data_IF_088287704599
#
_entry.id   IF_088287704599
#
_cell.length_a   1.000
_cell.length_b   1.000
_cell.length_c   1.000
_cell.angle_alpha   90.00
_cell.angle_beta   90.00
_cell.angle_gamma   90.00
#
_symmetry.space_group_name_H-M   'P 1'
#
loop_
_entity.id
_entity.type
_entity.pdbx_description
1 polymer ?
#
# COMPACT_ATOMS: atom_id res chain seq x y z
N UNK A 1 -5.19 6.04 1.75
CA UNK A 1 -4.84 5.90 2.91
C UNK A 1 -5.40 7.08 3.85
N UNK A 2 -5.09 8.28 3.70
CA UNK A 2 -5.14 9.22 5.06
C UNK A 2 -6.07 10.20 5.11
N UNK A 3 -6.74 9.93 3.73
CA UNK A 3 -8.02 11.09 3.70
C UNK A 3 -7.89 12.34 3.60
N UNK A 4 -7.13 12.61 2.87
CA UNK A 4 -6.22 13.93 2.50
C UNK A 4 -4.86 13.88 1.79
N UNK A 5 -4.85 15.32 1.03
CA UNK A 5 -3.40 15.17 0.39
C UNK A 5 -2.25 15.40 1.29
N UNK A 6 -1.86 14.06 1.69
CA UNK A 6 -0.89 14.25 2.63
C UNK A 6 -0.02 13.61 2.24
N UNK A 7 0.94 13.51 0.65
CA UNK A 7 2.09 13.28 -0.07
C UNK A 7 1.91 13.63 -0.90
N UNK A 8 2.52 14.96 -1.57
CA UNK A 8 2.70 14.97 -2.93
C UNK A 8 3.92 14.44 -3.64
N UNK A 9 3.97 14.72 -4.87
CA UNK A 9 5.53 13.79 -5.75
C UNK A 9 6.43 14.84 -5.10
N UNK A 10 6.64 15.80 -4.93
CA UNK A 10 7.86 16.34 -4.12
C UNK A 10 8.17 15.90 -2.84
N UNK A 11 7.48 15.28 -2.03
CA UNK A 11 7.54 14.75 -0.86
C UNK A 11 8.18 13.12 -0.64
N UNK A 12 7.44 12.27 -1.94
CA UNK A 12 7.98 11.09 -2.06
C UNK A 12 9.31 11.41 -3.10
N UNK A 13 9.83 12.08 -3.74
CA UNK A 13 10.89 12.58 -4.22
C UNK A 13 12.00 12.43 -3.43
N UNK A 14 11.45 13.80 -2.31
CA UNK A 14 12.52 13.56 -1.27
C UNK A 14 13.01 12.41 -0.78
N UNK A 15 11.80 12.22 0.12
CA UNK A 15 12.11 10.36 0.70
C UNK A 15 13.00 10.12 -0.24
N UNK A 16 12.41 9.16 -1.79
CA UNK A 16 13.44 8.63 -2.21
C UNK A 16 14.81 9.36 -2.56
N UNK A 17 15.21 10.76 -2.20
CA UNK A 17 16.72 11.18 -2.13
C UNK A 17 17.66 10.83 -0.82
N UNK A 18 16.53 10.60 0.39
CA UNK A 18 17.34 11.13 1.93
C UNK A 18 17.72 9.21 1.59
N UNK A 19 16.27 8.58 1.06
CA UNK A 19 16.86 6.81 1.15
C UNK A 19 17.73 5.97 0.50
N UNK A 20 17.98 7.50 -0.42
CA UNK A 20 19.54 7.08 -1.83
C UNK A 20 20.55 7.05 -1.02
N UNK A 21 20.53 8.78 -0.60
CA UNK A 21 21.29 9.06 0.05
C UNK A 21 22.21 8.45 1.63
N UNK A 22 21.20 7.90 1.94
CA UNK A 22 21.71 6.90 3.19
C UNK A 22 21.65 5.71 3.15
N UNK A 23 21.16 4.77 1.44
CA UNK A 23 21.60 3.50 1.16
C UNK A 23 23.00 3.55 0.93
N UNK A 24 23.67 4.67 0.20
CA UNK A 24 25.30 4.94 -0.37
C UNK A 24 25.99 4.32 0.39
N UNK A 25 25.70 4.93 2.13
CA UNK A 25 26.44 5.00 3.24
C UNK A 25 26.43 3.29 3.68
N UNK A 26 25.63 2.63 3.26
CA UNK A 26 25.81 0.82 3.98
C UNK A 26 26.12 -0.20 2.48
N UNK A 27 26.63 0.38 1.31
CA UNK A 27 26.86 -0.14 0.63
C UNK A 27 25.43 -0.86 -0.32
N UNK A 28 24.41 -1.07 0.30
CA UNK A 28 23.17 -1.23 -0.58
C UNK A 28 22.90 -0.48 -1.96
N UNK A 29 22.40 -1.09 -2.89
CA UNK A 29 22.23 -0.24 -4.22
C UNK A 29 21.17 -0.15 -4.34
N UNK A 30 21.32 1.51 -5.13
CA UNK A 30 20.15 2.38 -5.23
C UNK A 30 19.06 2.08 -5.46
N UNK A 31 17.81 2.81 -4.33
CA UNK A 31 16.58 2.39 -3.87
C UNK A 31 16.13 3.13 -5.94
N UNK A 32 15.80 1.56 -6.39
CA UNK A 32 15.40 1.73 -8.27
C UNK A 32 13.93 3.04 -8.30
N UNK A 33 14.50 4.10 -9.11
CA UNK A 33 13.58 5.04 -9.83
C UNK A 33 12.53 4.32 -10.63
N UNK A 34 11.35 4.58 -10.46
CA UNK A 34 10.74 4.87 -11.52
C UNK A 34 9.74 5.96 -11.76
N UNK A 35 10.21 6.92 -10.72
CA UNK A 35 9.57 8.23 -10.67
C UNK A 35 9.16 9.27 -11.64
N UNK A 36 9.19 8.58 -12.87
CA UNK A 36 8.34 9.01 -14.05
C UNK A 36 6.59 8.98 -14.05
N UNK A 37 6.31 7.77 -13.78
CA UNK A 37 5.05 7.32 -13.64
C UNK A 37 4.63 7.12 -12.28
N UNK A 38 5.18 7.47 -11.24
CA UNK A 38 4.33 7.67 -10.06
C UNK A 38 4.44 5.90 -9.64
N UNK A 39 5.51 5.25 -9.88
CA UNK A 39 5.95 3.87 -9.59
C UNK A 39 7.20 3.98 -8.52
N UNK A 40 6.55 4.68 -7.22
CA UNK A 40 7.17 4.37 -6.11
C UNK A 40 7.53 2.74 -5.38
N UNK A 41 8.80 2.86 -5.47
CA UNK A 41 9.19 1.38 -4.15
C UNK A 41 8.69 1.48 -3.26
N UNK A 42 8.17 0.18 -2.58
CA UNK A 42 6.99 0.13 -1.25
C UNK A 42 8.18 0.59 -0.07
N UNK A 43 9.75 1.03 -0.06
CA UNK A 43 10.57 1.52 0.69
C UNK A 43 10.11 3.19 1.28
N UNK A 44 9.76 3.12 0.10
CA UNK A 44 9.16 5.09 0.03
C UNK A 44 8.33 5.22 0.75
N UNK A 45 7.22 4.06 0.62
CA UNK A 45 5.51 4.16 0.85
C UNK A 45 6.23 4.04 2.51
N UNK A 46 7.03 2.78 3.01
CA UNK A 46 7.21 2.39 3.99
C UNK A 46 7.60 3.77 5.11
N UNK A 47 8.49 4.41 4.10
CA UNK A 47 9.50 5.96 5.48
C UNK A 47 8.62 7.01 5.41
N UNK A 48 7.68 7.18 4.42
CA UNK A 48 6.22 8.18 4.26
C UNK A 48 5.05 7.74 5.55
N UNK A 49 5.08 6.49 5.25
CA UNK A 49 4.32 6.24 6.84
C UNK A 49 5.00 6.23 8.06
N UNK A 50 6.12 5.77 8.11
CA UNK A 50 7.18 5.75 9.49
C UNK A 50 7.31 7.45 10.05
N UNK A 51 7.44 8.91 9.11
CA UNK A 51 7.60 9.85 9.61
C UNK A 51 5.83 10.43 9.87
N UNK A 52 5.04 9.47 10.00
CA UNK A 52 3.93 9.93 10.20
C UNK A 52 3.30 8.50 11.62
N UNK A 53 4.08 8.19 11.99
CA UNK A 53 4.18 7.40 13.21
C UNK A 53 3.24 6.20 13.12
N UNK A 54 3.58 5.87 11.61
CA UNK A 54 3.06 4.15 11.40
C UNK A 54 3.52 3.56 10.79
N UNK A 55 3.22 2.11 11.58
CA UNK A 55 4.39 1.20 10.81
C UNK A 55 3.94 0.40 9.88
N UNK A 56 4.26 -0.82 9.03
CA UNK A 56 3.29 -1.53 8.10
C UNK A 56 4.39 -3.24 8.13
N UNK A 57 3.35 -3.71 8.24
CA UNK A 57 3.72 -5.40 7.49
C UNK A 57 3.55 -6.27 6.47
N UNK A 58 4.34 -7.18 5.96
CA UNK A 58 3.35 -7.81 4.83
C UNK A 58 2.61 -9.20 5.40
N UNK A 59 1.45 -9.07 5.07
CA UNK A 59 0.31 -10.08 5.83
C UNK A 59 0.57 -11.39 5.18
N UNK A 60 0.87 -12.33 6.31
CA UNK A 60 1.27 -13.76 5.13
C UNK A 60 0.07 -14.63 5.05
N UNK A 61 0.11 -14.62 3.14
CA UNK A 61 -1.07 -15.34 2.23
C UNK A 61 -1.31 -16.26 3.12
N UNK A 62 -0.30 -17.00 3.57
CA UNK A 62 -0.94 -18.73 3.83
C UNK A 62 -2.14 -18.63 5.71
N UNK A 63 -2.50 -17.49 6.17
CA UNK A 63 -3.41 -17.33 6.88
C UNK A 63 -4.45 -16.22 6.77
N UNK A 64 -5.48 -17.03 7.60
CA UNK A 64 -6.97 -16.53 6.98
C UNK A 64 -6.72 -14.88 7.07
N UNK A 65 -7.36 -14.25 6.72
CA UNK A 65 -7.36 -12.68 6.72
C UNK A 65 -8.26 -12.05 7.82
N UNK A 66 -9.24 -13.24 8.23
CA UNK A 66 -9.79 -12.74 9.39
C UNK A 66 -8.76 -12.81 10.94
N UNK A 67 -7.50 -13.18 10.86
CA UNK A 67 -6.70 -12.87 11.81
C UNK A 67 -5.63 -11.91 12.07
N UNK A 68 -6.45 -10.50 11.04
CA UNK A 68 -6.56 -9.26 11.33
C UNK A 68 -7.34 -8.53 11.99
N UNK A 69 -6.95 -7.79 13.01
CA UNK A 69 -7.65 -6.98 13.56
C UNK A 69 -7.60 -5.98 12.91
N UNK A 70 -9.03 -5.81 12.74
CA UNK A 70 -9.46 -4.56 11.86
C UNK A 70 -10.15 -3.02 12.58
N UNK A 71 -10.13 -3.29 13.84
CA UNK A 71 -10.10 -2.90 14.75
C UNK A 71 -9.21 -1.97 15.47
N UNK A 72 -7.63 -2.12 15.03
CA UNK A 72 -6.30 -1.46 15.41
C UNK A 72 -5.34 -0.81 14.19
N UNK A 73 -6.06 -1.33 13.00
CA UNK A 73 -5.43 -0.49 11.79
C UNK A 73 -5.83 0.34 11.53
N UNK A 74 -5.04 1.15 10.50
CA UNK A 74 -4.88 2.31 10.00
C UNK A 74 -6.12 1.80 8.66
N UNK A 75 -5.25 1.25 8.03
CA UNK A 75 -5.56 0.47 6.76
C UNK A 75 -4.72 -0.58 6.43
N UNK A 76 -5.10 -1.40 4.83
CA UNK A 76 -4.41 -1.82 4.22
C UNK A 76 -3.38 -1.42 2.85
N UNK A 77 -2.90 -1.62 2.25
CA UNK A 77 -1.94 -1.24 0.95
C UNK A 77 -1.81 -2.42 0.34
N UNK A 78 -2.35 -2.26 -1.03
CA UNK A 78 -2.54 -3.28 -1.85
C UNK A 78 -1.81 -2.94 -2.61
N UNK A 79 -1.02 -4.06 -3.19
CA UNK A 79 0.27 -4.38 -4.25
C UNK A 79 -0.55 -5.16 -4.78
N UNK A 80 -0.51 -4.92 -6.58
CA UNK A 80 -1.23 -6.28 -7.35
C UNK A 80 -0.67 -6.00 -8.69
N UNK A 81 -0.36 -7.08 -9.62
CA UNK A 81 0.54 -7.03 -10.99
C UNK A 81 -0.89 -7.22 -11.85
N UNK A 82 -0.84 -5.77 -12.68
CA UNK A 82 -1.91 -5.84 -13.93
C UNK A 82 -0.69 -6.22 -14.93
N UNK A 83 -1.30 -7.33 -15.52
CA UNK A 83 -0.88 -7.72 -16.86
C UNK A 83 -1.58 -6.41 -17.74
N UNK A 84 -0.89 -6.19 -18.77
CA UNK A 84 -1.11 -5.32 -19.96
C UNK A 84 -1.64 -6.23 -20.73
N UNK A 85 -2.93 -6.02 -21.35
CA UNK A 85 -3.30 -6.44 -22.94
C UNK A 85 -2.73 -7.00 -23.15
N UNK A 86 -1.22 -7.23 -23.57
CA UNK A 86 -0.31 -7.88 -24.69
C UNK A 86 0.64 -8.73 -24.08
N UNK A 87 0.92 -8.88 -22.82
CA UNK A 87 1.64 -9.60 -21.70
C UNK A 87 2.74 -9.33 -21.54
N UNK A 88 3.26 -7.92 -22.18
CA UNK A 88 4.67 -7.22 -22.56
C UNK A 88 5.28 -6.42 -21.26
N UNK A 89 3.79 -6.12 -20.23
CA UNK A 89 4.50 -5.02 -18.82
C UNK A 89 3.37 -5.47 -17.59
N UNK A 90 3.96 -5.57 -16.93
CA UNK A 90 3.50 -6.03 -15.31
C UNK A 90 3.54 -4.38 -14.87
N UNK A 91 2.53 -4.08 -14.79
CA UNK A 91 1.99 -2.91 -14.02
C UNK A 91 2.10 -3.19 -12.87
N UNK A 92 2.70 -2.55 -11.45
CA UNK A 92 2.61 -2.63 -10.27
C UNK A 92 1.15 -1.35 -9.80
N UNK A 93 0.04 -2.00 -9.58
CA UNK A 93 -0.77 -1.40 -9.08
C UNK A 93 -1.05 -1.33 -7.75
N UNK A 94 -0.63 0.36 -7.42
CA UNK A 94 -0.55 0.45 -5.56
C UNK A 94 -2.72 0.72 -5.52
N UNK A 95 -3.78 0.04 -4.62
CA UNK A 95 -4.39 0.62 -4.15
C UNK A 95 -4.81 0.80 -2.40
N UNK A 96 -5.32 0.97 -2.03
CA UNK A 96 -5.58 0.87 -0.21
C UNK A 96 -7.21 0.77 -0.26
N UNK A 97 -7.12 0.06 1.11
CA UNK A 97 -8.60 -0.34 1.75
C UNK A 97 -8.51 0.23 3.33
N UNK A 98 -9.48 1.33 3.32
CA UNK A 98 -9.03 2.07 4.31
C UNK A 98 -10.86 2.51 4.85
N UNK A 99 -10.61 2.82 6.49
CA UNK A 99 -12.07 3.55 6.66
C UNK A 99 -12.28 4.77 6.39
N UNK A 100 -13.56 5.22 6.02
CA UNK A 100 -14.38 6.47 5.20
C UNK A 100 -15.58 6.50 5.87
N UNK A 101 -15.91 7.40 6.89
CA UNK A 101 -17.25 7.60 7.58
C UNK A 101 -17.93 6.22 8.32
N UNK A 102 -16.66 5.54 9.05
CA UNK A 102 -16.69 4.17 9.69
C UNK A 102 -17.12 2.60 8.71
N UNK A 103 -17.33 3.58 7.35
CA UNK A 103 -17.52 2.07 6.59
C UNK A 103 -15.58 1.47 6.42
N UNK A 104 -15.60 0.49 5.54
CA UNK A 104 -14.34 0.32 4.82
C UNK A 104 -14.72 0.21 3.69
N UNK A 105 -13.57 0.88 2.71
CA UNK A 105 -13.63 1.50 1.60
C UNK A 105 -12.62 0.90 0.60
N UNK A 106 -12.45 0.94 -0.69
CA UNK A 106 -11.46 0.51 -1.69
C UNK A 106 -11.21 1.88 -2.65
N UNK A 107 -10.17 2.25 -2.82
CA UNK A 107 -9.30 3.39 -3.51
C UNK A 107 -8.69 2.83 -3.93
N UNK A 108 -8.58 3.29 -5.25
CA UNK A 108 -7.49 3.22 -6.57
C UNK A 108 -7.49 4.19 -7.22
N UNK A 109 -6.04 4.69 -7.60
CA UNK A 109 -6.01 5.67 -8.68
C UNK A 109 -6.47 5.68 -9.57
N UNK A 110 -7.15 4.74 -10.54
CA UNK A 110 -8.21 4.69 -11.51
C UNK A 110 -8.84 5.28 -11.52
N UNK A 111 -10.03 4.78 -10.11
CA UNK A 111 -11.06 4.83 -9.82
C UNK A 111 -11.50 6.60 -9.56
N UNK A 112 -12.44 7.19 -10.15
CA UNK A 112 -12.90 8.42 -9.28
C UNK A 112 -13.81 8.44 -8.10
N UNK A 113 -14.03 7.36 -7.58
CA UNK A 113 -15.16 7.06 -6.50
C UNK A 113 -14.40 5.89 -5.95
N UNK A 114 -14.60 5.71 -4.27
CA UNK A 114 -13.95 4.93 -3.60
C UNK A 114 -15.02 3.70 -3.54
N UNK A 115 -14.75 2.53 -3.93
CA UNK A 115 -15.74 1.32 -3.43
C UNK A 115 -15.86 1.26 -1.73
N UNK A 116 -17.37 1.02 -1.57
CA UNK A 116 -17.38 1.03 -0.05
C UNK A 116 -17.99 -0.10 0.08
N UNK A 117 -17.94 -1.07 1.01
CA UNK A 117 -18.22 -2.41 1.80
C UNK A 117 -18.85 -2.35 2.96
N UNK A 118 -20.20 -2.64 2.04
CA UNK A 118 -21.26 -2.70 3.38
C UNK A 118 -21.24 -3.59 4.13
N UNK A 119 -20.29 -4.44 4.31
CA UNK A 119 -20.20 -5.06 5.46
C UNK A 119 -18.15 -5.80 5.57
N UNK A 120 -17.94 -6.33 6.82
CA UNK A 120 -16.37 -6.24 6.54
C UNK A 120 -16.12 -7.60 5.95
N UNK A 121 -17.30 -8.85 5.91
CA UNK A 121 -17.17 -9.90 4.84
C UNK A 121 -16.69 -9.72 3.48
N UNK A 122 -17.86 -9.43 3.15
CA UNK A 122 -17.63 -8.42 1.88
C UNK A 122 -16.26 -8.05 1.49
N UNK A 123 -15.60 -7.38 2.31
CA UNK A 123 -14.22 -6.97 2.20
C UNK A 123 -13.41 -7.94 2.13
N UNK A 124 -13.39 -8.96 2.81
CA UNK A 124 -12.45 -10.06 3.19
C UNK A 124 -12.83 -11.18 2.11
N UNK A 125 -14.10 -11.17 1.65
CA UNK A 125 -13.94 -11.92 0.37
C UNK A 125 -13.40 -11.23 -1.12
N UNK A 126 -13.32 -10.17 -1.23
CA UNK A 126 -12.44 -9.20 -2.36
C UNK A 126 -11.22 -9.21 -2.17
N UNK A 127 -10.53 -9.22 -0.86
CA UNK A 127 -9.21 -9.69 -0.04
C UNK A 127 -8.86 -10.67 -0.79
N UNK A 128 -9.31 -12.12 -0.32
CA UNK A 128 -9.06 -13.14 -0.10
C UNK A 128 -9.10 -13.33 -1.85
N UNK A 129 -9.79 -12.74 -3.10
CA UNK A 129 -10.31 -12.84 -4.58
C UNK A 129 -8.38 -12.23 -4.62
N UNK A 130 -7.95 -10.82 -4.21
CA UNK A 130 -6.81 -10.21 -4.47
C UNK A 130 -5.82 -11.35 -4.33
N UNK A 131 -5.11 -12.03 -2.94
CA UNK A 131 -4.35 -12.78 -2.68
C UNK A 131 -4.36 -13.69 -3.78
N UNK A 132 -5.22 -14.48 -4.33
CA UNK A 132 -5.45 -15.89 -4.92
C UNK A 132 -5.06 -15.24 -6.70
N UNK A 133 -5.45 -14.15 -6.98
CA UNK A 133 -5.00 -13.58 -8.19
C UNK A 133 -3.08 -13.31 -8.07
N UNK A 134 -2.64 -13.51 -6.98
CA UNK A 134 -1.05 -13.02 -7.22
C UNK A 134 -0.84 -11.45 -6.45
N UNK A 135 -1.93 -10.71 -5.66
CA UNK A 135 -1.56 -9.61 -5.21
C UNK A 135 -1.12 -9.51 -3.78
N UNK A 136 -0.72 -8.68 -3.07
CA UNK A 136 0.35 -8.84 -1.80
C UNK A 136 -0.57 -7.62 -1.07
N UNK A 137 -0.68 -7.89 0.07
CA UNK A 137 -1.74 -6.48 1.43
C UNK A 137 -0.20 -6.34 2.30
N UNK A 138 0.06 -5.31 2.49
CA UNK A 138 0.38 -4.51 3.53
C UNK A 138 -0.62 -3.84 4.51
N UNK A 139 -0.41 -4.55 5.87
CA UNK A 139 -1.19 -4.02 6.71
C UNK A 139 -0.31 -2.78 7.48
N UNK A 140 -1.38 -1.59 7.67
CA UNK A 140 -0.74 -0.47 8.42
C UNK A 140 -1.27 0.08 9.51
N UNK A 141 -0.46 0.20 10.38
CA UNK A 141 -1.25 0.31 12.08
C UNK A 141 -0.20 1.59 12.69
N UNK A 142 -0.65 2.01 13.71
CA UNK A 142 0.38 2.99 14.32
C UNK A 142 1.76 1.78 14.87
N UNK A 143 2.63 2.54 14.87
CA UNK A 143 3.86 2.02 15.57
C UNK A 143 3.79 1.32 16.92
N UNK A 144 2.98 1.46 17.65
CA UNK A 144 2.62 0.75 19.19
C UNK A 144 1.44 -0.64 18.91
N UNK A 145 0.97 -0.82 17.56
CA UNK A 145 0.20 -1.92 17.17
C UNK A 145 0.73 -2.90 16.54
N UNK A 146 1.48 -2.90 16.09
CA UNK A 146 2.35 -3.95 15.10
C UNK A 146 3.93 -3.60 14.95
#
# INVERSE_FOLDING_TARGET
>A
MFQEKAFSKKDFDRISKDLNDNSLNLGGGKVAKNSYFGNYDINIIGSALQERGYSYKWFDKRKDLNTINFDLILGLIINMNVKSFLGLRQALHWATVTRIHQKWAYSDSMKSKPNIFEHVSEMLVFLKHIVEIGGEILVVARNDVI
#
